data_IF_351984253760
#
_entry.id   IF_351984253760
#
_cell.length_a   1.000
_cell.length_b   1.000
_cell.length_c   1.000
_cell.angle_alpha   90.00
_cell.angle_beta   90.00
_cell.angle_gamma   90.00
#
_symmetry.space_group_name_H-M   'P 1'
#
loop_
_entity.id
_entity.type
_entity.pdbx_description
1 polymer ?
#
# COMPACT_ATOMS: atom_id res chain seq x y z
N UNK A 1 -10.39 29.17 -22.23
CA UNK A 1 -10.92 29.09 -20.83
C UNK A 1 -11.21 27.52 -20.82
N UNK A 2 -10.90 26.54 -19.89
CA UNK A 2 -11.80 25.14 -19.96
C UNK A 2 -12.98 25.00 -19.16
N UNK A 3 -13.65 24.43 -19.62
CA UNK A 3 -15.03 24.11 -19.00
C UNK A 3 -14.98 23.94 -17.58
N UNK A 4 -15.62 24.68 -16.81
CA UNK A 4 -16.14 23.86 -15.81
C UNK A 4 -16.37 22.32 -15.22
N UNK A 5 -16.46 22.37 -14.16
CA UNK A 5 -16.36 20.31 -13.51
C UNK A 5 -18.19 20.37 -13.67
N UNK A 6 -18.63 21.62 -13.24
CA UNK A 6 -20.13 21.99 -12.91
C UNK A 6 -20.66 21.99 -14.12
N UNK A 7 -20.48 22.67 -15.46
CA UNK A 7 -20.62 22.91 -16.64
C UNK A 7 -22.02 21.50 -17.15
N UNK A 8 -22.98 21.98 -17.99
CA UNK A 8 -23.88 21.40 -18.13
C UNK A 8 -23.06 19.72 -18.98
N UNK A 9 -22.99 20.76 -20.27
CA UNK A 9 -21.97 19.77 -21.02
C UNK A 9 -20.98 18.36 -20.35
N UNK A 10 -20.35 18.76 -19.96
CA UNK A 10 -19.48 17.98 -19.08
C UNK A 10 -20.06 17.18 -18.33
N UNK A 11 -21.26 17.27 -17.33
CA UNK A 11 -21.97 16.40 -16.57
C UNK A 11 -22.72 15.66 -17.87
N UNK A 12 -23.28 16.10 -19.13
CA UNK A 12 -23.79 15.74 -19.81
C UNK A 12 -23.12 14.19 -20.22
N UNK A 13 -21.54 14.42 -20.79
CA UNK A 13 -20.70 13.68 -21.25
C UNK A 13 -20.36 12.09 -20.32
N UNK A 14 -20.30 12.64 -18.97
CA UNK A 14 -20.26 11.87 -17.80
C UNK A 14 -20.92 10.84 -17.59
N UNK A 15 -22.40 11.16 -17.70
CA UNK A 15 -23.65 10.74 -17.57
C UNK A 15 -23.71 9.46 -18.91
N UNK A 16 -23.53 10.52 -20.16
CA UNK A 16 -23.25 8.79 -21.03
C UNK A 16 -22.18 8.00 -20.77
N UNK A 17 -20.96 8.46 -20.09
CA UNK A 17 -19.82 7.44 -20.19
C UNK A 17 -20.52 6.49 -18.93
N UNK A 18 -21.30 7.17 -17.88
CA UNK A 18 -21.28 5.90 -16.96
C UNK A 18 -22.71 4.70 -17.56
N UNK A 19 -23.04 5.09 -18.02
CA UNK A 19 -23.89 4.86 -18.91
C UNK A 19 -23.40 3.37 -19.93
N UNK A 20 -22.57 3.48 -20.98
CA UNK A 20 -21.21 2.47 -21.03
C UNK A 20 -20.67 1.65 -20.32
N UNK A 21 -20.15 2.51 -18.93
CA UNK A 21 -19.15 1.92 -18.46
C UNK A 21 -19.72 1.27 -16.57
N UNK A 22 -20.74 1.50 -16.75
CA UNK A 22 -21.44 1.02 -15.46
C UNK A 22 -21.77 -0.73 -15.52
N UNK A 23 -22.61 -0.96 -16.71
CA UNK A 23 -22.72 -2.81 -16.76
C UNK A 23 -21.45 -3.02 -16.57
N UNK A 24 -20.21 -2.68 -17.29
CA UNK A 24 -19.32 -3.67 -17.41
C UNK A 24 -18.21 -3.80 -16.57
N UNK A 25 -18.38 -2.25 -15.40
CA UNK A 25 -17.84 -3.06 -14.21
C UNK A 25 -18.89 -3.48 -13.23
N UNK A 26 -20.27 -3.35 -13.23
CA UNK A 26 -21.16 -3.95 -13.01
C UNK A 26 -20.75 -5.68 -13.38
N UNK A 27 -20.45 -6.34 -14.05
CA UNK A 27 -20.54 -7.28 -14.73
C UNK A 27 -18.70 -7.84 -13.63
N UNK A 28 -17.77 -6.83 -14.38
CA UNK A 28 -16.42 -7.57 -13.04
C UNK A 28 -16.83 -7.28 -11.64
N UNK A 29 -17.32 -6.61 -10.94
CA UNK A 29 -17.77 -6.96 -9.72
C UNK A 29 -18.37 -8.02 -9.28
N UNK A 30 -19.55 -8.38 -9.77
CA UNK A 30 -20.46 -9.46 -9.47
C UNK A 30 -19.21 -10.69 -9.89
N UNK A 31 -18.59 -10.56 -10.32
CA UNK A 31 -17.54 -11.93 -10.82
C UNK A 31 -16.47 -11.86 -9.73
N UNK A 32 -16.10 -10.68 -9.49
CA UNK A 32 -15.29 -10.84 -8.14
C UNK A 32 -16.21 -10.92 -6.53
N UNK A 33 -17.04 -10.89 -6.50
CA UNK A 33 -17.42 -10.90 -5.01
C UNK A 33 -18.02 -12.62 -5.54
N UNK A 34 -18.42 -13.24 -6.60
CA UNK A 34 -18.63 -14.30 -7.00
C UNK A 34 -20.48 -14.68 -6.75
N UNK A 35 -21.49 -13.96 -6.84
CA UNK A 35 -22.26 -13.68 -6.84
C UNK A 35 -22.98 -14.34 -8.15
N UNK A 36 -22.25 -14.49 -9.13
CA UNK A 36 -22.73 -14.82 -10.46
C UNK A 36 -22.61 -16.78 -10.41
N UNK A 37 -22.48 -17.09 -9.10
CA UNK A 37 -22.91 -18.55 -9.18
C UNK A 37 -21.74 -19.76 -10.12
N UNK A 38 -20.27 -18.65 -10.56
CA UNK A 38 -19.34 -19.41 -11.21
C UNK A 38 -17.73 -19.02 -10.49
N UNK A 39 -18.36 -18.55 -8.97
CA UNK A 39 -16.97 -18.29 -8.44
C UNK A 39 -17.30 -20.01 -7.62
N UNK A 40 -16.84 -21.02 -7.93
CA UNK A 40 -15.77 -21.82 -7.01
C UNK A 40 -14.80 -21.08 -6.50
N UNK A 41 -15.02 -20.16 -5.54
CA UNK A 41 -14.13 -20.13 -4.53
C UNK A 41 -14.64 -20.96 -3.01
N UNK A 42 -15.47 -21.90 -3.29
CA UNK A 42 -15.19 -22.99 -2.52
C UNK A 42 -14.09 -22.99 -2.32
N UNK A 43 -13.58 -23.46 -0.73
CA UNK A 43 -12.62 -23.66 -0.26
C UNK A 43 -11.88 -25.01 -0.34
N UNK A 44 -12.29 -25.99 -1.79
CA UNK A 44 -12.86 -26.96 -2.07
C UNK A 44 -11.22 -27.52 -2.63
N UNK A 45 -10.32 -26.61 -3.23
CA UNK A 45 -9.04 -26.74 -3.20
C UNK A 45 -7.65 -26.71 -2.34
N UNK A 46 -8.46 -25.84 -1.17
CA UNK A 46 -7.69 -25.72 0.08
C UNK A 46 -8.08 -26.89 0.58
N UNK A 47 -9.58 -28.18 1.12
CA UNK A 47 -10.01 -28.94 1.66
C UNK A 47 -8.93 -30.09 1.28
N UNK A 48 -8.86 -30.49 0.04
CA UNK A 48 -7.95 -31.00 -1.17
C UNK A 48 -6.26 -30.70 -0.08
N UNK A 49 -5.53 -29.92 0.02
CA UNK A 49 -4.78 -29.44 0.20
C UNK A 49 -4.67 -30.08 2.12
N UNK A 50 -5.91 -29.70 2.71
CA UNK A 50 -5.75 -29.81 4.43
C UNK A 50 -6.12 -30.88 4.81
N UNK A 51 -5.69 -31.81 4.44
CA UNK A 51 -5.60 -32.68 5.20
C UNK A 51 -5.84 -33.12 6.82
N UNK A 52 -7.02 -33.04 7.52
CA UNK A 52 -7.28 -32.62 9.00
C UNK A 52 -6.62 -34.62 9.58
N UNK A 53 -5.04 -33.92 9.89
CA UNK A 53 -4.29 -35.16 10.50
C UNK A 53 -4.76 -35.17 12.44
N UNK A 54 -5.97 -36.24 12.46
CA UNK A 54 -6.17 -36.17 13.76
C UNK A 54 -4.72 -36.38 14.89
N UNK A 55 -5.25 -35.39 16.40
CA UNK A 55 -4.35 -35.31 16.95
C UNK A 55 -3.20 -36.44 17.44
N UNK A 56 -3.33 -37.61 17.33
CA UNK A 56 -3.08 -38.57 17.41
C UNK A 56 -2.03 -39.12 16.90
N UNK A 57 -1.90 -38.67 15.41
CA UNK A 57 -0.87 -38.84 14.88
C UNK A 57 0.21 -38.41 14.79
N UNK A 58 -0.24 -36.65 15.49
CA UNK A 58 0.90 -36.10 15.70
C UNK A 58 1.82 -36.09 17.30
N UNK A 59 1.40 -37.26 17.49
CA UNK A 59 2.31 -37.30 19.14
C UNK A 59 3.44 -38.42 18.93
N UNK A 60 3.32 -39.33 17.96
CA UNK A 60 3.89 -40.47 17.26
C UNK A 60 4.97 -39.79 16.58
N UNK A 61 5.16 -38.76 16.02
CA UNK A 61 6.33 -37.78 15.16
C UNK A 61 7.18 -36.90 15.33
N UNK A 62 7.05 -37.06 17.06
CA UNK A 62 7.67 -35.70 17.49
C UNK A 62 9.67 -36.11 18.27
N UNK A 63 9.84 -37.50 17.27
CA UNK A 63 11.69 -37.37 17.60
C UNK A 63 12.05 -37.90 16.01
N UNK A 64 13.02 -36.88 15.95
CA UNK A 64 13.86 -36.73 14.31
C UNK A 64 13.52 -36.04 13.10
N UNK A 65 13.38 -35.24 12.70
CA UNK A 65 13.79 -34.22 11.63
C UNK A 65 14.14 -33.23 12.29
N UNK A 66 15.61 -32.53 12.31
CA UNK A 66 15.92 -31.54 12.52
C UNK A 66 16.01 -30.71 11.19
N UNK A 67 14.60 -29.76 10.59
CA UNK A 67 14.17 -28.98 9.42
C UNK A 67 15.75 -27.51 9.75
N UNK A 68 17.19 -27.49 9.59
CA UNK A 68 17.89 -26.69 9.11
C UNK A 68 16.82 -25.37 8.71
N UNK A 69 17.18 -24.24 9.41
CA UNK A 69 16.97 -23.14 9.03
C UNK A 69 17.64 -22.68 7.29
N UNK A 70 16.55 -22.39 6.73
CA UNK A 70 16.95 -21.90 5.22
C UNK A 70 16.32 -20.68 5.39
N UNK A 71 17.60 -19.50 5.97
CA UNK A 71 17.64 -18.25 5.56
C UNK A 71 17.16 -18.07 3.83
N UNK A 72 15.48 -17.83 3.70
CA UNK A 72 14.92 -17.06 2.90
C UNK A 72 15.58 -15.63 2.66
N UNK A 73 16.48 -15.32 2.48
CA UNK A 73 16.92 -13.98 1.70
C UNK A 73 16.27 -13.82 0.23
N UNK A 74 15.03 -13.83 -0.07
CA UNK A 74 13.98 -14.07 -0.96
C UNK A 74 13.05 -12.55 -0.84
N UNK A 75 13.42 -11.69 -0.68
CA UNK A 75 12.02 -10.52 -0.29
C UNK A 75 13.04 -9.12 0.68
N UNK A 76 14.40 -9.25 0.20
CA UNK A 76 14.53 -7.77 0.65
C UNK A 76 14.66 -6.89 -0.63
N UNK A 77 13.28 -6.09 -0.87
CA UNK A 77 13.19 -5.23 -1.89
C UNK A 77 13.85 -4.09 -1.03
N UNK A 78 14.88 -3.26 -2.26
CA UNK A 78 15.89 -2.39 -1.93
C UNK A 78 15.34 -1.64 -1.44
N UNK A 79 14.42 -1.16 -0.39
CA UNK A 79 14.44 -0.31 0.36
C UNK A 79 15.48 0.82 0.74
N UNK A 80 15.26 2.31 0.52
CA UNK A 80 16.05 3.36 0.15
C UNK A 80 16.71 3.38 1.98
N UNK A 81 17.26 1.97 2.84
CA UNK A 81 17.77 2.14 3.85
C UNK A 81 18.77 3.43 4.02
N UNK A 82 19.15 3.84 3.10
CA UNK A 82 20.57 4.96 3.50
C UNK A 82 19.46 6.02 3.55
N UNK A 83 18.08 6.38 3.51
CA UNK A 83 17.71 7.61 3.36
C UNK A 83 16.82 8.12 4.89
N UNK A 84 17.49 8.85 5.45
CA UNK A 84 17.10 9.72 6.41
C UNK A 84 15.23 9.84 6.52
N UNK A 85 14.27 9.32 7.32
CA UNK A 85 13.42 9.45 7.71
C UNK A 85 12.74 10.45 7.76
N UNK A 86 13.25 11.52 8.39
CA UNK A 86 12.68 12.21 9.01
C UNK A 86 13.45 13.75 7.65
N UNK A 87 13.95 13.65 7.05
CA UNK A 87 14.21 14.70 6.20
C UNK A 87 14.06 14.20 4.64
N UNK A 88 13.79 12.98 4.21
CA UNK A 88 13.72 11.89 2.91
C UNK A 88 14.75 12.36 1.88
N UNK A 89 16.12 13.12 2.47
CA UNK A 89 17.66 12.62 2.01
C UNK A 89 18.32 11.92 2.07
N UNK A 90 18.91 11.45 0.59
CA UNK A 90 20.27 10.32 0.76
C UNK A 90 21.54 11.01 1.33
N UNK A 91 22.10 10.31 1.57
CA UNK A 91 24.21 10.42 1.77
C UNK A 91 24.03 11.71 0.99
N UNK A 92 24.13 11.94 0.01
CA UNK A 92 24.42 12.81 -1.02
C UNK A 92 23.49 14.35 -0.82
N UNK A 93 22.54 14.00 0.11
CA UNK A 93 21.61 15.31 0.19
C UNK A 93 20.39 15.42 -0.52
N UNK A 94 20.64 14.56 -1.71
CA UNK A 94 19.42 14.44 -2.52
C UNK A 94 18.13 14.41 -2.60
N UNK A 95 16.43 14.24 -2.70
CA UNK A 95 15.66 14.00 -2.54
C UNK A 95 15.14 12.92 -3.49
N UNK A 96 14.45 11.93 -3.53
CA UNK A 96 13.72 10.77 -4.44
C UNK A 96 13.68 11.25 -5.62
N UNK A 97 13.90 10.55 -6.76
CA UNK A 97 13.61 10.77 -8.27
C UNK A 97 12.50 11.06 -8.29
N UNK A 98 11.60 10.48 -7.84
CA UNK A 98 9.67 10.32 -7.72
C UNK A 98 9.22 11.57 -7.14
N UNK A 99 9.51 12.23 -6.46
CA UNK A 99 9.62 13.41 -5.25
C UNK A 99 9.43 14.40 -6.37
N UNK A 100 8.18 15.05 -6.44
CA UNK A 100 8.42 16.67 -7.70
C UNK A 100 9.15 18.15 -7.43
N UNK A 101 9.41 18.36 -8.22
CA UNK A 101 10.58 19.27 -7.96
C UNK A 101 9.90 20.54 -6.72
N UNK A 102 8.95 20.67 -6.92
CA UNK A 102 7.89 21.59 -6.07
C UNK A 102 7.94 21.04 -4.88
N UNK A 103 7.98 19.93 -4.54
CA UNK A 103 8.19 18.98 -2.85
C UNK A 103 9.37 19.07 -2.39
N UNK A 104 10.53 19.20 -3.45
CA UNK A 104 11.36 19.46 -2.49
C UNK A 104 11.82 20.54 -2.03
N UNK A 105 11.45 21.55 -3.09
CA UNK A 105 11.50 23.37 -2.58
C UNK A 105 10.79 23.38 -1.13
N UNK A 106 9.60 23.02 -1.24
CA UNK A 106 8.54 23.40 0.14
C UNK A 106 8.91 22.74 1.62
N UNK A 107 9.75 21.13 1.43
CA UNK A 107 10.46 20.81 2.57
C UNK A 107 11.84 21.23 2.54
N UNK A 108 12.98 21.50 1.80
CA UNK A 108 13.83 22.68 2.01
C UNK A 108 13.93 24.15 2.93
N UNK A 109 12.65 24.38 2.30
CA UNK A 109 12.25 25.64 2.57
C UNK A 109 11.76 25.42 4.51
N UNK A 110 10.94 24.15 4.54
CA UNK A 110 10.08 23.97 6.24
C UNK A 110 11.66 23.80 7.08
N UNK A 111 12.42 23.32 6.47
CA UNK A 111 13.66 22.83 7.51
C UNK A 111 14.61 24.06 6.96
N UNK A 112 14.77 25.15 6.41
CA UNK A 112 15.67 25.97 6.66
C UNK A 112 14.90 26.94 7.82
N UNK A 113 13.45 27.37 7.44
CA UNK A 113 12.45 28.15 8.39
C UNK A 113 12.77 27.30 9.85
N UNK A 114 12.95 25.70 9.95
CA UNK A 114 13.39 25.48 11.39
C UNK A 114 14.84 26.05 11.71
N UNK A 115 15.61 26.08 11.74
CA UNK A 115 16.88 26.28 11.59
C UNK A 115 17.14 27.55 12.45
N UNK A 116 16.51 28.67 12.19
CA UNK A 116 16.74 29.79 12.77
C UNK A 116 16.12 30.18 13.51
N UNK A 117 14.75 29.15 14.18
CA UNK A 117 13.95 29.83 15.49
C UNK A 117 14.33 28.65 16.83
N UNK A 118 15.24 29.56 17.61
CA UNK A 118 15.58 28.99 18.96
C UNK A 118 14.26 28.99 19.71
N UNK A 119 14.00 27.78 19.76
CA UNK A 119 12.70 27.25 21.27
C UNK A 119 13.12 28.76 22.35
N UNK A 120 11.91 29.94 22.23
CA UNK A 120 12.37 30.21 23.67
C UNK A 120 11.88 29.44 24.62
N UNK A 121 12.71 29.52 25.72
CA UNK A 121 11.86 28.37 27.15
C UNK A 121 10.82 28.99 27.29
N UNK A 122 9.27 28.55 27.07
CA UNK A 122 8.23 29.90 27.98
C UNK A 122 8.34 29.65 29.31
N UNK A 123 8.87 31.00 30.16
CA UNK A 123 9.05 30.73 31.40
C UNK A 123 7.95 29.99 31.73
N UNK A 124 8.33 29.03 33.35
CA UNK A 124 7.61 28.84 34.07
C UNK A 124 7.41 30.55 34.83
N UNK A 125 6.08 30.73 34.86
CA UNK A 125 5.68 31.89 35.60
C UNK A 125 4.92 31.74 36.82
N UNK A 126 5.45 31.84 37.99
CA UNK A 126 4.91 31.58 39.55
C UNK A 126 3.28 32.75 39.36
#
# INVERSE_FOLDING_TARGET
>A
MAKSLRSKWKRKMRAEKRKKNAPKELARLKVALGQEGKGEITMKDVAEIATVVPAKKLKEKAEDVEMLGEDDDMGQMEMDSKRNKKTMLNEHGQYPVWMSQRQAKKMKSKRKASKGKQKTKKGVAW
#
